data_IF_056101538874
#
_entry.id   IF_056101538874
#
_cell.length_a   1.000
_cell.length_b   1.000
_cell.length_c   1.000
_cell.angle_alpha   90.00
_cell.angle_beta   90.00
_cell.angle_gamma   90.00
#
_symmetry.space_group_name_H-M   'P 1'
#
loop_
_entity.id
_entity.type
_entity.pdbx_description
1 polymer ?
#
# COMPACT_ATOMS: atom_id res chain seq x y z
N UNK A 1 -81.79 -13.25 10.60
CA UNK A 1 -80.87 -14.60 10.85
C UNK A 1 -79.85 -14.65 11.25
N UNK A 2 -79.93 -14.41 12.29
CA UNK A 2 -79.94 -15.92 13.74
C UNK A 2 -79.39 -16.92 13.10
N UNK A 3 -78.53 -17.43 14.41
CA UNK A 3 -78.31 -18.86 14.55
C UNK A 3 -77.45 -19.55 14.15
N UNK A 4 -75.95 -20.28 14.87
CA UNK A 4 -75.85 -20.93 15.90
C UNK A 4 -74.80 -21.13 16.53
N UNK A 5 -74.52 -22.03 17.75
CA UNK A 5 -73.52 -22.36 18.74
C UNK A 5 -73.80 -24.10 18.54
N UNK A 6 -72.15 -24.89 18.76
CA UNK A 6 -72.24 -26.16 19.27
C UNK A 6 -72.84 -26.94 18.03
N UNK A 7 -72.11 -28.40 18.00
CA UNK A 7 -71.05 -29.47 18.69
C UNK A 7 -70.07 -29.48 17.86
N UNK A 8 -68.69 -30.64 18.65
CA UNK A 8 -69.11 -31.58 19.32
C UNK A 8 -67.63 -32.62 20.02
N UNK A 9 -67.70 -32.68 20.91
CA UNK A 9 -66.75 -34.04 21.65
C UNK A 9 -65.52 -34.56 20.45
N UNK A 10 -64.47 -34.85 20.75
CA UNK A 10 -63.99 -36.71 21.05
C UNK A 10 -62.69 -36.61 21.26
N UNK A 11 -61.79 -37.44 22.37
CA UNK A 11 -60.97 -37.93 22.69
C UNK A 11 -59.73 -37.47 23.20
N UNK A 12 -59.46 -38.10 24.44
CA UNK A 12 -58.55 -37.66 25.31
C UNK A 12 -57.33 -38.94 24.44
N UNK A 13 -56.15 -38.37 25.31
CA UNK A 13 -54.62 -39.23 24.62
C UNK A 13 -53.82 -38.67 25.88
N UNK A 14 -53.89 -38.84 27.20
CA UNK A 14 -52.39 -39.12 27.83
C UNK A 14 -51.39 -39.75 26.88
N UNK A 15 -50.52 -39.20 26.42
CA UNK A 15 -49.48 -39.72 26.94
C UNK A 15 -48.14 -39.04 27.52
N UNK A 16 -47.31 -39.87 28.65
CA UNK A 16 -46.32 -39.19 29.11
C UNK A 16 -45.31 -39.74 28.44
N UNK A 17 -44.92 -38.99 28.01
CA UNK A 17 -43.66 -39.16 26.73
C UNK A 17 -42.78 -39.19 27.65
N UNK A 18 -41.53 -39.53 28.25
CA UNK A 18 -40.77 -38.79 29.56
C UNK A 18 -39.73 -38.54 28.64
N UNK A 19 -39.92 -36.75 28.56
CA UNK A 19 -38.72 -35.93 27.80
C UNK A 19 -37.11 -36.56 27.92
N UNK A 20 -36.68 -36.61 27.04
CA UNK A 20 -35.56 -36.92 26.96
C UNK A 20 -35.34 -35.79 25.50
N UNK A 21 -35.11 -35.18 26.81
CA UNK A 21 -34.32 -33.64 25.84
C UNK A 21 -33.00 -33.73 26.06
N UNK A 22 -32.11 -34.72 25.27
CA UNK A 22 -31.12 -34.49 24.19
C UNK A 22 -31.28 -32.97 23.65
N UNK A 23 -30.36 -32.46 24.83
CA UNK A 23 -29.73 -30.78 24.66
C UNK A 23 -29.04 -31.22 23.51
N UNK A 24 -28.81 -30.30 22.05
CA UNK A 24 -28.31 -30.20 21.45
C UNK A 24 -26.65 -30.32 21.64
N UNK A 25 -25.82 -31.03 21.23
CA UNK A 25 -24.53 -31.44 21.54
C UNK A 25 -23.68 -29.65 21.25
N UNK A 26 -23.23 -29.13 22.47
CA UNK A 26 -23.09 -27.83 22.74
C UNK A 26 -22.26 -27.63 21.65
N UNK A 27 -22.65 -26.42 20.46
CA UNK A 27 -21.99 -25.75 19.99
C UNK A 27 -20.53 -25.43 20.40
N UNK A 28 -19.63 -25.69 20.56
CA UNK A 28 -18.96 -25.36 20.85
C UNK A 28 -18.33 -23.78 21.03
N UNK A 29 -17.92 -23.49 22.43
CA UNK A 29 -17.73 -21.62 22.41
C UNK A 29 -17.08 -21.37 20.66
N UNK A 30 -17.73 -20.26 20.45
CA UNK A 30 -17.15 -19.48 19.06
C UNK A 30 -15.59 -19.63 19.70
N UNK A 31 -14.57 -19.62 18.57
CA UNK A 31 -12.91 -19.54 19.39
C UNK A 31 -12.96 -17.83 19.34
N UNK A 32 -12.90 -17.30 20.65
CA UNK A 32 -12.72 -15.85 21.01
C UNK A 32 -11.37 -15.60 19.83
N UNK A 33 -11.74 -14.36 19.23
CA UNK A 33 -10.81 -14.18 18.04
C UNK A 33 -9.45 -13.51 19.11
N UNK A 34 -8.41 -14.72 19.15
CA UNK A 34 -7.08 -13.97 19.88
C UNK A 34 -6.54 -12.84 18.73
N UNK A 35 -6.15 -11.81 19.68
CA UNK A 35 -5.40 -10.96 19.21
C UNK A 35 -3.94 -10.51 19.79
N UNK A 36 -3.69 -10.03 18.76
CA UNK A 36 -1.69 -9.90 18.87
C UNK A 36 -1.69 -8.00 19.05
N UNK A 37 -0.78 -7.88 19.69
CA UNK A 37 -0.50 -6.37 20.09
C UNK A 37 -0.29 -5.84 18.43
N UNK A 38 -0.08 -4.14 18.40
CA UNK A 38 -0.52 -3.07 16.76
C UNK A 38 0.99 -3.70 16.50
N UNK A 39 1.14 -3.63 15.12
CA UNK A 39 2.05 -3.83 14.49
C UNK A 39 2.38 -2.37 14.11
N UNK A 40 4.10 -2.13 13.66
CA UNK A 40 4.12 -0.58 12.75
C UNK A 40 5.07 -1.11 11.39
N UNK A 41 4.74 -0.10 10.72
CA UNK A 41 5.37 0.00 9.90
C UNK A 41 6.18 0.54 9.79
N UNK A 42 8.00 0.03 10.39
CA UNK A 42 9.24 0.78 9.76
C UNK A 42 10.20 1.35 8.76
N UNK A 43 9.46 0.13 7.67
CA UNK A 43 10.26 0.61 6.25
C UNK A 43 9.06 0.86 5.33
N UNK A 44 9.15 1.47 4.31
CA UNK A 44 8.15 1.44 3.12
C UNK A 44 8.89 1.77 1.89
N UNK A 45 9.19 1.35 0.50
CA UNK A 45 10.26 1.98 -0.33
C UNK A 45 9.85 0.81 -1.59
N UNK A 46 9.83 2.00 -2.54
CA UNK A 46 10.03 0.80 -3.88
C UNK A 46 10.96 0.26 -3.95
N UNK A 47 11.04 -1.39 -4.41
CA UNK A 47 11.90 -2.21 -4.56
C UNK A 47 11.53 -2.68 -6.06
N UNK A 48 10.66 -2.51 -6.80
CA UNK A 48 11.15 -2.64 -8.55
C UNK A 48 10.03 -1.57 -9.10
N UNK A 49 10.75 -0.62 -10.02
CA UNK A 49 10.60 0.06 -10.61
C UNK A 49 9.45 0.09 -11.75
N UNK A 50 10.20 -0.99 -12.62
CA UNK A 50 9.44 -1.85 -13.55
C UNK A 50 7.78 -1.83 -13.03
N UNK A 51 7.86 -2.38 -12.23
CA UNK A 51 6.02 -2.99 -11.41
C UNK A 51 5.35 -2.21 -10.51
N UNK A 52 6.44 -0.88 -9.41
CA UNK A 52 6.06 -0.11 -8.42
C UNK A 52 5.77 -0.80 -7.33
N UNK A 53 6.35 -1.97 -7.07
CA UNK A 53 6.24 -3.12 -6.26
C UNK A 53 7.01 -2.54 -4.95
N UNK A 54 6.34 -2.78 -4.11
CA UNK A 54 6.98 -1.96 -2.84
C UNK A 54 7.56 -2.96 -1.75
N UNK A 55 8.84 -2.81 -0.82
CA UNK A 55 9.02 -3.57 -0.19
C UNK A 55 8.98 -2.91 1.25
N UNK A 56 7.90 -3.84 2.38
CA UNK A 56 7.77 -3.54 3.47
C UNK A 56 8.74 -4.14 5.08
N UNK A 57 8.58 -3.38 5.70
CA UNK A 57 9.65 -3.66 6.95
C UNK A 57 8.42 -4.06 8.60
N UNK A 58 8.04 -4.66 9.02
CA UNK A 58 6.83 -4.23 9.76
C UNK A 58 7.49 -4.66 11.31
N UNK A 59 7.43 -4.35 12.00
CA UNK A 59 7.75 -4.02 14.00
C UNK A 59 6.36 -5.12 14.01
N UNK A 60 6.20 -5.67 15.85
CA UNK A 60 5.26 -6.24 16.58
C UNK A 60 5.66 -7.44 17.18
N UNK A 61 4.82 -7.99 17.98
CA UNK A 61 4.96 -8.92 19.02
C UNK A 61 4.91 -10.50 18.53
N UNK A 62 5.35 -11.61 18.87
CA UNK A 62 4.86 -12.85 19.46
C UNK A 62 4.23 -13.21 17.43
N UNK A 63 5.11 -12.85 16.58
CA UNK A 63 5.33 -13.73 15.46
C UNK A 63 6.24 -15.11 15.54
N UNK A 64 5.35 -16.23 14.62
CA UNK A 64 5.98 -17.36 14.56
C UNK A 64 6.57 -17.56 13.42
N UNK A 65 7.01 -18.66 12.73
CA UNK A 65 7.31 -19.11 11.44
C UNK A 65 5.88 -19.06 10.17
N UNK A 66 4.88 -19.56 11.17
CA UNK A 66 3.62 -19.05 10.41
C UNK A 66 2.54 -18.08 10.55
N UNK A 67 4.00 -16.73 10.86
CA UNK A 67 3.14 -15.36 10.87
C UNK A 67 3.10 -14.77 9.10
N UNK A 68 2.10 -14.35 9.14
CA UNK A 68 1.88 -13.71 7.46
C UNK A 68 1.24 -12.36 7.69
N UNK A 69 1.97 -11.29 6.62
CA UNK A 69 1.18 -9.92 6.30
C UNK A 69 0.08 -10.00 5.57
N UNK A 70 -0.55 -9.63 6.08
CA UNK A 70 -2.43 -9.46 4.62
C UNK A 70 -2.67 -7.72 5.07
N UNK A 71 -2.91 -7.51 3.42
CA UNK A 71 -3.41 -6.53 3.11
C UNK A 71 -5.02 -6.64 2.35
N UNK A 72 -5.26 -5.79 2.90
CA UNK A 72 -7.24 -5.42 1.93
C UNK A 72 -7.95 -7.74 1.78
N UNK A 73 -7.75 -8.43 3.33
CA UNK A 73 -7.68 -8.91 3.20
C UNK A 73 -7.85 -10.44 2.56
N UNK A 74 -6.49 -10.24 1.71
CA UNK A 74 -5.41 -11.04 0.94
C UNK A 74 -3.63 -11.32 1.35
N UNK A 75 -3.25 -12.72 1.19
CA UNK A 75 -1.95 -13.14 2.56
C UNK A 75 -1.29 -12.17 1.38
N UNK A 76 0.11 -11.30 1.37
CA UNK A 76 1.53 -11.14 1.35
C UNK A 76 2.05 -12.14 1.28
N UNK A 77 3.04 -12.32 0.20
CA UNK A 77 4.66 -13.45 0.58
C UNK A 77 5.01 -12.98 1.55
N UNK A 78 5.31 -13.47 2.68
CA UNK A 78 5.90 -12.63 3.96
C UNK A 78 7.04 -13.71 4.54
N UNK A 79 8.15 -12.78 5.01
CA UNK A 79 9.58 -13.59 5.44
C UNK A 79 9.23 -12.83 6.64
N UNK A 80 9.29 -14.00 7.82
CA UNK A 80 9.56 -14.33 8.94
C UNK A 80 11.29 -13.84 9.32
N UNK A 81 11.51 -12.65 9.93
CA UNK A 81 13.08 -12.48 10.21
C UNK A 81 13.22 -12.82 11.72
N UNK A 82 12.14 -12.41 12.23
CA UNK A 82 12.23 -12.69 13.87
C UNK A 82 11.04 -12.54 14.21
N UNK A 83 10.52 -12.82 15.53
CA UNK A 83 9.71 -13.17 16.81
C UNK A 83 8.79 -11.63 17.35
N UNK A 84 9.51 -10.34 16.42
CA UNK A 84 9.45 -9.40 16.38
C UNK A 84 9.64 -8.27 14.71
N UNK A 85 9.57 -9.04 13.89
CA UNK A 85 9.90 -8.21 12.68
C UNK A 85 9.13 -8.98 11.25
N UNK A 86 8.71 -9.33 10.54
CA UNK A 86 8.54 -9.02 9.50
C UNK A 86 8.85 -8.94 8.38
N UNK A 87 9.37 -8.97 7.01
CA UNK A 87 9.43 -8.71 5.67
C UNK A 87 8.44 -9.15 4.69
N UNK A 88 7.70 -8.22 3.74
CA UNK A 88 6.90 -8.61 2.59
C UNK A 88 7.31 -8.00 1.37
N UNK A 89 7.24 -8.45 0.21
CA UNK A 89 6.86 -7.49 -0.90
C UNK A 89 5.29 -7.37 -1.49
N UNK A 90 4.89 -6.36 -1.77
CA UNK A 90 3.57 -5.75 -1.92
C UNK A 90 3.11 -5.65 -3.34
N UNK A 91 2.78 -6.32 -4.69
CA UNK A 91 2.52 -6.01 -5.23
C UNK A 91 1.77 -4.98 -5.67
N UNK A 92 1.77 -4.77 -6.88
CA UNK A 92 1.25 -3.13 -7.53
C UNK A 92 -0.44 -3.41 -7.66
N UNK A 93 -0.41 -4.45 -8.21
CA UNK A 93 -2.22 -5.10 -7.93
C UNK A 93 -3.04 -5.04 -6.41
N UNK A 94 -2.04 -4.70 -5.38
CA UNK A 94 -2.59 -4.81 -4.08
C UNK A 94 -2.71 -2.92 -3.99
N UNK A 95 -2.25 -2.12 -4.53
CA UNK A 95 -2.22 -0.76 -4.31
C UNK A 95 -3.36 0.13 -5.27
N UNK A 96 -3.90 -1.00 -6.11
CA UNK A 96 -5.26 -0.17 -6.71
C UNK A 96 -6.23 -0.30 -5.70
N UNK A 97 -6.45 -0.66 -4.65
CA UNK A 97 -7.82 -0.81 -3.68
C UNK A 97 -8.04 0.96 -3.47
N UNK A 98 -9.44 0.73 -3.21
CA UNK A 98 -9.83 2.42 -3.36
C UNK A 98 -10.62 2.54 -1.90
N UNK A 99 -10.64 1.51 -0.79
CA UNK A 99 -10.89 1.51 0.66
C UNK A 99 -10.39 1.84 1.54
N UNK A 100 -8.41 2.22 1.06
CA UNK A 100 -7.55 2.23 1.76
C UNK A 100 -6.88 1.35 1.84
N UNK A 101 -5.65 1.25 2.14
CA UNK A 101 -4.46 0.22 2.34
C UNK A 101 -4.03 0.51 4.17
N UNK A 102 -4.00 -0.93 4.14
CA UNK A 102 -3.86 -1.28 5.77
C UNK A 102 -3.73 -2.89 5.53
N UNK A 103 -2.61 -3.07 6.52
CA UNK A 103 -1.65 -4.25 6.97
C UNK A 103 -2.37 -4.76 8.22
N UNK A 104 -2.35 -5.79 8.46
CA UNK A 104 -2.30 -7.01 9.53
C UNK A 104 -1.69 -8.14 10.04
N UNK A 105 -1.12 -8.21 10.38
CA UNK A 105 -0.33 -9.45 11.34
C UNK A 105 -1.77 -10.30 11.69
N UNK A 106 -0.86 -11.46 10.86
CA UNK A 106 -1.60 -12.86 11.13
C UNK A 106 -0.67 -14.16 11.97
N UNK A 107 -1.02 -14.28 13.05
CA UNK A 107 -0.09 -15.79 13.20
C UNK A 107 -0.90 -16.75 13.81
N UNK A 108 -0.29 -18.29 13.59
CA UNK A 108 -0.60 -19.30 14.57
C UNK A 108 0.57 -19.63 14.85
N UNK A 109 0.51 -20.21 16.12
CA UNK A 109 1.56 -20.68 16.96
C UNK A 109 0.91 -21.88 18.16
N UNK A 110 2.26 -22.49 18.64
CA UNK A 110 1.28 -23.20 20.06
C UNK A 110 0.86 -22.32 20.84
N UNK A 111 1.11 -20.67 21.13
CA UNK A 111 0.64 -20.03 21.54
C UNK A 111 -0.97 -19.49 21.09
N UNK A 112 -0.36 -19.48 19.84
CA UNK A 112 -2.08 -19.01 19.01
C UNK A 112 -2.76 -20.44 18.16
N UNK A 113 -3.16 -21.09 18.90
CA UNK A 113 -3.40 -22.63 18.10
C UNK A 113 -4.71 -22.06 16.98
N UNK A 114 -5.68 -21.11 17.27
CA UNK A 114 -6.70 -20.87 16.64
C UNK A 114 -6.17 -19.57 15.47
N UNK A 115 -5.38 -19.40 15.75
CA UNK A 115 -4.59 -18.10 14.97
C UNK A 115 -4.94 -16.51 15.75
N UNK A 116 -4.02 -15.71 15.69
CA UNK A 116 -4.08 -14.58 16.59
C UNK A 116 -4.11 -12.95 15.11
N UNK A 117 -4.69 -12.03 15.09
CA UNK A 117 -4.48 -10.99 14.30
C UNK A 117 -4.39 -9.75 15.12
N UNK A 118 -3.32 -8.77 14.59
CA UNK A 118 -2.97 -7.20 14.92
C UNK A 118 -4.48 -6.43 14.45
N UNK A 119 -4.76 -5.54 15.15
CA UNK A 119 -5.45 -4.59 14.69
C UNK A 119 -5.01 -3.73 13.67
N UNK A 120 -5.55 -3.08 12.46
CA UNK A 120 -5.24 -2.73 11.42
C UNK A 120 -4.82 -1.53 11.33
N UNK A 121 -3.29 -1.57 10.20
CA UNK A 121 -2.33 -0.40 10.55
C UNK A 121 -2.93 0.59 9.08
N UNK A 122 -3.30 1.34 9.11
CA UNK A 122 -3.56 1.98 7.77
C UNK A 122 -1.72 2.36 7.57
N UNK A 123 -1.85 2.75 6.14
CA UNK A 123 -0.62 3.74 5.53
C UNK A 123 -0.17 4.02 4.22
N UNK A 124 0.27 4.70 4.44
CA UNK A 124 -0.06 5.77 2.69
C UNK A 124 1.51 4.90 1.76
N UNK A 125 1.62 4.75 0.58
CA UNK A 125 2.40 4.86 -0.64
C UNK A 125 3.46 5.80 -0.37
N UNK A 126 5.05 5.36 -0.25
CA UNK A 126 5.83 6.41 -0.17
C UNK A 126 6.20 7.43 -1.44
N UNK A 127 5.34 8.80 -1.58
CA UNK A 127 6.06 9.65 -2.54
C UNK A 127 7.53 9.63 -3.14
N UNK A 128 7.14 9.87 -4.09
CA UNK A 128 8.74 10.08 -5.01
C UNK A 128 9.42 11.38 -3.77
N UNK A 129 10.95 11.10 -4.04
CA UNK A 129 11.53 11.97 -3.22
C UNK A 129 12.64 12.04 -4.49
N UNK A 130 13.02 13.58 -4.65
CA UNK A 130 14.22 13.76 -5.13
C UNK A 130 15.62 14.57 -4.13
N UNK A 131 16.55 14.20 -4.83
CA UNK A 131 17.68 14.13 -3.76
C UNK A 131 18.70 14.64 -4.44
N UNK A 132 18.89 14.78 -5.97
CA UNK A 132 19.60 15.73 -6.56
C UNK A 132 19.31 15.88 -8.24
N UNK A 133 20.15 16.66 -8.60
CA UNK A 133 19.46 16.91 -10.44
C UNK A 133 21.18 17.49 -11.23
N UNK A 134 21.39 16.71 -11.94
CA UNK A 134 22.83 16.63 -12.31
C UNK A 134 22.48 17.04 -13.88
N UNK A 135 23.33 17.74 -15.01
CA UNK A 135 23.66 18.77 -14.38
C UNK A 135 22.85 19.45 -13.69
N UNK A 136 23.17 20.89 -12.54
CA UNK A 136 22.37 21.64 -11.88
C UNK A 136 22.25 23.03 -12.73
N UNK A 137 22.95 23.23 -13.89
CA UNK A 137 22.70 24.25 -14.90
C UNK A 137 22.48 23.75 -16.31
N UNK A 138 22.10 23.85 -16.87
CA UNK A 138 21.93 23.88 -18.57
C UNK A 138 21.59 25.31 -19.21
N UNK A 139 22.17 24.88 -20.51
CA UNK A 139 22.68 26.03 -21.39
C UNK A 139 21.85 26.27 -21.84
N UNK A 140 20.88 27.55 -22.11
CA UNK A 140 19.98 28.25 -22.75
C UNK A 140 20.31 28.28 -24.14
N UNK A 141 19.69 27.95 -25.28
CA UNK A 141 19.46 27.74 -26.22
C UNK A 141 20.23 26.66 -27.17
N UNK A 142 20.63 25.46 -26.16
CA UNK A 142 21.30 24.94 -27.36
C UNK A 142 20.73 24.02 -27.92
N UNK A 143 21.10 23.74 -28.90
CA UNK A 143 20.55 23.21 -30.64
C UNK A 143 19.77 21.78 -30.29
N UNK A 144 20.80 21.12 -29.49
CA UNK A 144 20.25 20.05 -28.98
C UNK A 144 19.74 19.68 -27.44
N UNK A 145 18.61 18.72 -27.51
CA UNK A 145 18.46 18.08 -26.35
C UNK A 145 19.59 18.38 -25.34
N UNK A 146 18.92 18.67 -24.15
CA UNK A 146 19.99 18.49 -22.75
C UNK A 146 19.38 17.25 -22.00
N UNK A 147 19.96 16.17 -21.55
CA UNK A 147 19.64 15.51 -20.83
C UNK A 147 20.10 15.76 -19.56
N UNK A 148 19.11 15.79 -18.53
CA UNK A 148 19.51 15.98 -17.28
C UNK A 148 19.04 14.01 -16.73
N UNK A 149 20.16 14.21 -15.53
CA UNK A 149 19.84 12.87 -14.40
C UNK A 149 19.27 13.34 -13.49
N UNK A 150 18.34 12.74 -12.91
CA UNK A 150 17.59 12.56 -11.40
C UNK A 150 17.94 11.73 -10.08
N UNK A 151 18.36 11.80 -8.88
CA UNK A 151 18.49 11.00 -8.03
C UNK A 151 17.80 10.92 -7.34
N UNK A 152 17.19 10.24 -6.47
CA UNK A 152 16.27 10.39 -5.25
C UNK A 152 16.12 8.79 -4.52
N UNK A 153 14.38 9.11 -4.61
CA UNK A 153 13.85 7.60 -3.94
C UNK A 153 12.83 7.11 -4.43
N UNK A 154 12.05 6.28 -4.27
CA UNK A 154 10.65 5.89 -4.44
C UNK A 154 10.56 6.00 -6.37
N UNK A 155 11.46 6.25 -7.48
CA UNK A 155 10.71 6.10 -8.39
C UNK A 155 10.55 5.23 -8.81
N UNK A 156 8.93 5.22 -9.89
CA UNK A 156 8.80 3.95 -10.35
C UNK A 156 8.82 4.34 -12.14
N UNK A 157 8.45 3.42 -12.95
CA UNK A 157 8.34 3.78 -14.64
C UNK A 157 7.34 4.81 -14.84
N UNK A 158 6.10 4.81 -14.26
CA UNK A 158 4.95 5.86 -14.45
C UNK A 158 5.07 7.36 -14.20
N UNK A 159 6.57 7.09 -13.87
CA UNK A 159 6.98 8.82 -13.12
C UNK A 159 6.75 9.68 -14.27
N UNK A 160 7.07 10.87 -13.86
CA UNK A 160 7.21 12.13 -15.05
C UNK A 160 7.56 13.36 -14.57
N UNK A 161 8.39 13.49 -15.45
CA UNK A 161 9.12 15.03 -14.30
C UNK A 161 8.13 16.17 -14.94
N UNK A 162 8.13 17.10 -13.84
CA UNK A 162 7.43 18.30 -14.55
C UNK A 162 8.82 19.35 -14.15
N UNK A 163 8.65 20.03 -15.65
CA UNK A 163 9.65 21.43 -15.46
C UNK A 163 9.03 22.47 -15.92
N UNK A 164 8.47 23.85 -15.79
CA UNK A 164 7.90 24.80 -16.06
C UNK A 164 6.26 24.52 -15.94
N UNK A 165 5.77 23.69 -15.22
CA UNK A 165 4.67 23.05 -15.31
C UNK A 165 4.36 22.24 -16.87
N UNK A 166 5.70 22.02 -17.56
CA UNK A 166 5.29 21.13 -18.23
C UNK A 166 5.42 19.59 -18.08
N UNK A 167 5.01 18.66 -18.52
CA UNK A 167 5.31 16.96 -18.41
C UNK A 167 6.16 16.33 -19.56
N UNK A 168 7.38 16.00 -18.96
CA UNK A 168 8.50 14.90 -19.65
C UNK A 168 8.02 14.11 -19.45
N UNK A 169 8.74 12.82 -20.42
CA UNK A 169 8.93 11.74 -20.07
C UNK A 169 10.04 11.01 -19.05
N UNK A 170 9.66 10.81 -18.43
CA UNK A 170 11.19 10.28 -17.32
C UNK A 170 11.53 8.61 -17.50
N UNK A 171 12.42 8.70 -18.00
CA UNK A 171 13.21 7.79 -17.91
C UNK A 171 13.87 6.88 -16.70
N UNK A 172 13.00 5.92 -15.69
CA UNK A 172 13.47 5.41 -14.34
C UNK A 172 14.50 4.45 -15.23
N UNK A 173 15.69 4.32 -14.50
CA UNK A 173 17.05 3.63 -14.59
C UNK A 173 16.60 2.06 -13.47
N UNK A 174 16.63 2.94 -12.19
CA UNK A 174 16.30 2.56 -11.00
C UNK A 174 14.84 3.21 -10.11
N UNK A 175 14.63 2.86 -8.69
CA UNK A 175 14.12 3.11 -7.64
C UNK A 175 14.88 4.82 -6.98
N UNK A 176 15.96 4.55 -7.51
CA UNK A 176 16.66 5.60 -6.88
C UNK A 176 17.17 6.49 -8.08
N UNK A 177 17.06 6.29 -9.80
CA UNK A 177 17.49 6.94 -10.72
C UNK A 177 17.11 6.92 -11.25
N UNK A 178 17.38 8.56 -12.73
CA UNK A 178 16.72 8.12 -13.52
C UNK A 178 16.46 9.73 -14.45
N UNK A 179 16.45 9.25 -15.89
CA UNK A 179 17.04 10.54 -16.71
C UNK A 179 15.71 11.18 -17.42
N UNK A 180 15.89 12.85 -17.62
CA UNK A 180 15.00 13.22 -18.43
C UNK A 180 15.69 13.97 -19.63
N UNK A 181 15.67 13.99 -20.85
CA UNK A 181 15.88 14.86 -21.87
C UNK A 181 14.55 16.18 -22.14
N UNK A 182 15.27 17.14 -21.57
CA UNK A 182 14.89 18.71 -21.91
C UNK A 182 15.00 19.08 -23.36
N UNK A 183 14.41 19.73 -23.93
CA UNK A 183 13.88 20.01 -25.01
C UNK A 183 15.14 21.05 -25.63
N UNK A 184 15.52 21.23 -26.72
CA UNK A 184 16.07 21.49 -27.43
C UNK A 184 15.66 22.85 -27.39
N UNK A 185 16.50 24.19 -27.45
CA UNK A 185 16.42 25.60 -27.42
C UNK A 185 15.60 26.06 -26.20
N UNK A 186 15.54 25.46 -24.51
CA UNK A 186 15.68 25.95 -23.49
C UNK A 186 15.92 27.63 -23.33
N UNK A 187 14.62 28.11 -23.05
CA UNK A 187 14.45 29.54 -22.87
C UNK A 187 15.33 30.05 -21.67
N UNK A 188 15.46 31.11 -21.29
CA UNK A 188 15.77 31.69 -19.60
C UNK A 188 14.32 31.73 -19.04
N UNK A 189 13.82 31.19 -17.94
CA UNK A 189 13.37 30.84 -17.32
C UNK A 189 12.77 32.50 -16.59
N UNK A 190 11.54 32.54 -15.79
CA UNK A 190 11.31 33.54 -14.70
C UNK A 190 11.87 33.66 -13.73
N UNK A 191 12.45 32.76 -12.96
CA UNK A 191 13.26 32.27 -12.02
C UNK A 191 15.04 32.11 -12.51
N UNK A 192 15.75 32.65 -11.50
CA UNK A 192 17.42 31.47 -11.63
C UNK A 192 17.55 30.37 -11.14
N UNK A 193 16.98 29.95 -10.51
CA UNK A 193 16.80 28.53 -9.78
C UNK A 193 15.02 27.89 -10.03
N UNK A 194 14.84 27.28 -10.75
CA UNK A 194 14.12 27.05 -11.27
C UNK A 194 13.24 25.46 -10.91
N UNK A 195 12.23 25.53 -10.31
CA UNK A 195 11.92 23.65 -9.66
C UNK A 195 12.06 22.84 -10.50
N UNK A 196 12.14 21.20 -10.51
CA UNK A 196 11.83 20.47 -11.58
C UNK A 196 11.68 19.38 -10.43
N UNK A 197 10.52 19.01 -10.63
CA UNK A 197 9.74 17.44 -9.93
C UNK A 197 9.62 16.65 -10.48
N UNK A 198 9.13 15.29 -9.47
CA UNK A 198 9.21 14.33 -10.27
C UNK A 198 7.70 13.80 -9.64
N UNK A 199 6.75 13.69 -10.48
CA UNK A 199 5.40 13.23 -10.42
C UNK A 199 5.11 11.78 -10.47
N UNK A 200 4.44 10.84 -9.70
CA UNK A 200 3.61 10.02 -10.33
C UNK A 200 2.56 10.15 -10.46
N UNK A 201 1.71 9.76 -11.29
CA UNK A 201 0.51 10.11 -11.87
C UNK A 201 -0.78 9.41 -12.01
N UNK A 202 -0.61 8.32 -11.56
CA UNK A 202 -1.49 7.20 -11.04
C UNK A 202 -0.63 5.45 -10.16
N UNK A 203 -1.37 4.76 -9.61
CA UNK A 203 -2.26 5.02 -9.13
C UNK A 203 -2.11 5.96 -7.64
N UNK A 204 -1.07 6.43 -7.43
CA UNK A 204 -1.13 7.70 -6.48
C UNK A 204 -0.46 8.96 -7.35
N UNK A 205 -1.33 9.71 -7.40
CA UNK A 205 -0.85 11.44 -7.74
C UNK A 205 0.18 11.67 -6.42
N UNK A 206 1.57 11.78 -6.66
CA UNK A 206 2.12 12.58 -5.54
C UNK A 206 3.37 12.83 -6.41
N UNK A 207 3.74 14.35 -6.20
CA UNK A 207 4.98 14.79 -6.55
C UNK A 207 5.93 14.72 -5.50
N UNK A 208 7.37 14.84 -5.72
CA UNK A 208 8.60 15.38 -5.27
C UNK A 208 8.58 16.39 -4.42
N UNK A 209 9.59 16.58 -4.12
CA UNK A 209 10.25 18.28 -3.45
C UNK A 209 10.71 18.30 -4.48
N UNK A 210 10.59 19.62 -4.83
CA UNK A 210 11.76 20.41 -5.61
C UNK A 210 13.05 20.25 -5.98
N UNK A 211 13.53 19.74 -6.75
CA UNK A 211 14.80 19.80 -7.17
C UNK A 211 15.36 21.05 -8.02
N UNK A 212 16.30 21.90 -7.91
CA UNK A 212 16.77 22.61 -8.60
C UNK A 212 17.56 22.86 -10.02
N UNK A 213 17.13 23.61 -11.30
CA UNK A 213 17.82 23.53 -12.27
C UNK A 213 17.93 24.87 -12.67
N UNK A 214 19.19 25.44 -12.83
CA UNK A 214 19.43 26.43 -13.40
C UNK A 214 19.34 26.58 -15.56
N UNK A 215 18.65 27.31 -15.88
CA UNK A 215 18.47 27.61 -17.14
C UNK A 215 19.53 28.89 -17.49
N UNK A 216 20.83 29.04 -17.65
CA UNK A 216 21.65 30.26 -18.07
C UNK A 216 22.44 30.26 -19.28
N UNK A 217 22.34 31.87 -19.69
CA UNK A 217 22.91 32.17 -21.16
C UNK A 217 24.16 31.40 -21.15
N UNK A 218 24.88 31.70 -22.32
CA UNK A 218 25.78 30.84 -22.92
C UNK A 218 27.30 31.94 -22.25
N UNK A 219 28.38 31.52 -21.69
CA UNK A 219 28.91 32.06 -21.09
C UNK A 219 30.14 33.18 -22.36
N UNK A 220 30.46 34.49 -22.30
CA UNK A 220 30.85 34.78 -23.18
C UNK A 220 32.12 34.42 -23.94
#
# INVERSE_FOLDING_TARGET
MRLGRMATLLGLLCACGTGLQTSPPDAGETPKEETLPPITLEEIAVTNHETGALTVRVRGENFSDGSLLVMTRRTLLTQVVSSTELRATIPPSFLEEREGLYLEALTTSAQYPHGARSPQFGFNIPAPELTSVEPARVTMGSPDPTTVYLYGKNFVRSSVVLFRGVMYPFHVVSPTSGVVNLPARLTLGDEELEPIYVGVPAPISADTNAGWLRVAAPFP
#
